data_IF_834439434292
#
_entry.id   IF_834439434292
#
_cell.length_a   1.000
_cell.length_b   1.000
_cell.length_c   1.000
_cell.angle_alpha   90.00
_cell.angle_beta   90.00
_cell.angle_gamma   90.00
#
_symmetry.space_group_name_H-M   'P 1'
#
loop_
_entity.id
_entity.type
_entity.pdbx_description
1 polymer ?
#
# COMPACT_ATOMS: atom_id res chain seq x y z
N UNK A 1 29.48 31.09 17.28
CA UNK A 1 28.35 30.41 16.57
C UNK A 1 28.44 29.47 16.02
N UNK A 2 28.37 28.16 17.05
CA UNK A 2 28.42 26.45 16.78
C UNK A 2 26.94 26.65 16.00
N UNK A 3 27.44 26.56 14.45
CA UNK A 3 25.97 26.31 13.76
C UNK A 3 25.99 24.00 13.71
N UNK A 4 25.23 24.06 14.65
CA UNK A 4 24.62 22.27 14.77
C UNK A 4 24.27 21.98 12.92
N UNK A 5 25.08 22.31 12.40
CA UNK A 5 24.31 21.70 10.75
C UNK A 5 24.03 20.24 11.07
N UNK A 6 22.43 20.43 10.47
CA UNK A 6 21.40 19.00 10.67
C UNK A 6 21.72 18.28 8.70
N UNK A 7 23.32 17.82 8.51
CA UNK A 7 23.51 16.87 7.88
C UNK A 7 23.12 15.75 7.21
N UNK A 8 21.32 15.68 7.42
CA UNK A 8 20.66 14.36 7.58
C UNK A 8 20.57 15.04 5.92
N UNK A 9 20.62 13.73 4.85
CA UNK A 9 20.00 13.79 3.59
C UNK A 9 18.54 13.28 3.47
N UNK A 10 17.53 14.24 2.76
CA UNK A 10 16.31 13.55 3.31
C UNK A 10 15.99 13.42 1.32
N UNK A 11 15.19 12.06 1.37
CA UNK A 11 14.31 11.86 0.25
C UNK A 11 12.40 11.51 0.40
N UNK A 12 12.37 11.91 0.05
CA UNK A 12 10.55 11.51 0.14
C UNK A 12 10.26 10.92 -1.56
N UNK A 13 9.65 9.56 -1.44
CA UNK A 13 8.89 8.49 -1.93
C UNK A 13 7.72 8.37 -2.07
N UNK A 14 6.74 9.11 -3.42
CA UNK A 14 5.45 7.75 -3.68
C UNK A 14 5.46 7.44 -4.09
N UNK A 15 4.52 6.02 -3.78
CA UNK A 15 4.64 4.95 -4.34
C UNK A 15 3.44 4.76 -4.93
N UNK A 16 3.02 4.62 -6.17
CA UNK A 16 1.21 4.52 -6.47
C UNK A 16 1.37 3.58 -6.93
N UNK A 17 0.01 2.66 -6.53
CA UNK A 17 -0.44 1.80 -7.62
C UNK A 17 -1.95 0.83 -6.95
N UNK A 18 -2.51 0.36 -7.60
CA UNK A 18 -3.91 -0.58 -7.00
C UNK A 18 -3.39 -1.38 -6.00
N UNK A 19 -3.93 -2.05 -4.90
CA UNK A 19 -4.24 -2.97 -4.24
C UNK A 19 -3.17 -4.19 -4.90
N UNK A 20 -2.41 -5.04 -4.13
CA UNK A 20 -1.62 -6.01 -4.88
C UNK A 20 -0.78 -5.98 -5.96
N UNK A 21 -0.14 -4.84 -5.74
CA UNK A 21 0.66 -4.27 -6.94
C UNK A 21 2.12 -4.64 -6.74
N UNK A 22 2.38 -4.95 -5.16
CA UNK A 22 3.77 -4.89 -4.37
C UNK A 22 4.62 -3.80 -4.18
N UNK A 23 3.38 -2.55 -3.87
CA UNK A 23 4.18 -1.69 -2.70
C UNK A 23 4.94 -1.86 -1.64
N UNK A 24 4.39 -2.72 -0.98
CA UNK A 24 4.75 -3.16 0.38
C UNK A 24 6.25 -3.66 -0.16
N UNK A 25 6.39 -4.65 -0.86
CA UNK A 25 7.59 -5.23 -1.52
C UNK A 25 8.38 -4.57 -2.28
N UNK A 26 7.86 -3.57 -2.75
CA UNK A 26 8.72 -2.29 -2.90
C UNK A 26 9.91 -1.57 -2.39
N UNK A 27 8.85 -1.29 -1.38
CA UNK A 27 9.65 -0.87 0.07
C UNK A 27 10.45 -1.72 1.01
N UNK A 28 10.21 -3.25 0.81
CA UNK A 28 11.21 -3.90 1.63
C UNK A 28 12.37 -3.67 0.46
N UNK A 29 12.40 -3.89 -0.98
CA UNK A 29 13.52 -3.83 -1.63
C UNK A 29 14.34 -2.86 -1.61
N UNK A 30 13.79 -1.33 -1.21
CA UNK A 30 14.56 -0.27 -1.03
C UNK A 30 15.11 -0.83 0.36
N UNK A 31 14.35 -1.12 1.49
CA UNK A 31 14.99 -1.30 2.77
C UNK A 31 16.40 -2.80 3.06
N UNK A 32 16.26 -3.18 2.18
CA UNK A 32 17.17 -4.04 1.58
C UNK A 32 18.50 -3.32 0.65
N UNK A 33 18.38 -2.66 0.12
CA UNK A 33 19.41 -1.86 -0.44
C UNK A 33 20.09 -1.19 0.61
N UNK A 34 19.30 -0.62 1.82
CA UNK A 34 20.07 0.13 2.48
C UNK A 34 20.40 -0.34 3.64
N UNK A 35 20.10 -2.09 3.95
CA UNK A 35 21.13 -2.72 4.78
C UNK A 35 22.06 -3.87 3.97
N UNK A 36 21.99 -3.19 2.85
CA UNK A 36 23.37 -3.72 2.13
C UNK A 36 24.33 -2.71 2.11
N UNK A 37 24.15 -1.39 1.66
CA UNK A 37 25.31 -0.52 1.82
C UNK A 37 25.71 -0.09 3.22
N UNK A 38 25.15 0.24 4.41
CA UNK A 38 25.13 0.72 5.52
C UNK A 38 25.26 -0.67 6.60
N UNK A 39 24.79 -1.91 6.56
CA UNK A 39 24.82 -2.54 7.50
C UNK A 39 23.41 -2.57 8.46
N UNK A 40 22.77 -3.99 8.54
CA UNK A 40 22.02 -3.82 9.48
C UNK A 40 21.75 -3.36 10.75
N UNK A 41 22.76 -3.60 11.64
CA UNK A 41 23.35 -2.50 12.84
C UNK A 41 22.62 -0.93 12.65
N UNK A 42 23.00 -0.62 11.39
CA UNK A 42 22.86 0.54 10.84
C UNK A 42 21.83 1.18 10.57
N UNK A 43 20.96 0.95 9.98
CA UNK A 43 19.72 0.94 9.33
C UNK A 43 18.36 0.80 10.08
N UNK A 44 17.63 1.44 10.14
CA UNK A 44 15.55 1.60 10.84
C UNK A 44 15.16 1.57 9.89
N UNK A 45 14.04 0.54 10.56
CA UNK A 45 13.08 0.76 8.96
C UNK A 45 11.45 0.48 9.60
N UNK A 46 11.03 1.51 9.71
CA UNK A 46 9.36 1.05 10.26
C UNK A 46 8.25 1.40 9.01
N UNK A 47 7.28 0.85 9.33
CA UNK A 47 6.01 0.80 8.87
C UNK A 47 4.98 0.77 9.07
N UNK A 48 4.03 1.48 9.12
CA UNK A 48 2.81 1.30 9.49
C UNK A 48 1.64 1.13 8.58
N UNK A 49 0.71 0.55 8.65
CA UNK A 49 -0.50 0.61 7.47
C UNK A 49 -1.72 1.63 8.21
N UNK A 50 -2.04 2.41 7.54
CA UNK A 50 -3.42 3.77 7.78
C UNK A 50 -3.24 3.81 9.00
N UNK A 51 -2.09 4.02 9.44
CA UNK A 51 -1.71 4.48 10.91
C UNK A 51 -0.89 5.64 10.59
N UNK A 52 -0.19 6.79 10.28
CA UNK A 52 0.95 7.57 10.00
C UNK A 52 1.19 8.15 11.72
N UNK A 53 0.32 8.20 12.58
CA UNK A 53 1.05 8.93 14.09
C UNK A 53 2.15 7.46 14.67
N UNK A 54 1.80 5.94 14.43
CA UNK A 54 2.17 4.74 14.58
C UNK A 54 4.06 4.76 14.43
N UNK A 55 3.90 5.57 13.39
CA UNK A 55 5.32 5.91 12.99
C UNK A 55 6.35 6.91 13.41
N UNK A 56 6.23 7.84 13.93
CA UNK A 56 6.09 9.45 14.94
C UNK A 56 6.33 8.45 16.03
N UNK A 57 5.30 7.82 17.06
CA UNK A 57 5.14 7.58 18.14
C UNK A 57 6.16 6.77 18.41
N UNK A 58 7.02 5.67 17.50
CA UNK A 58 7.49 4.79 17.50
C UNK A 58 8.80 4.99 17.14
N UNK A 59 9.40 6.24 16.86
CA UNK A 59 10.56 6.67 16.55
C UNK A 59 11.58 6.64 17.73
N UNK A 60 11.06 7.20 18.74
CA UNK A 60 12.11 6.59 19.76
C UNK A 60 12.29 5.31 20.30
N UNK A 61 11.45 4.44 20.01
CA UNK A 61 11.91 3.12 19.98
C UNK A 61 12.93 2.73 19.51
N UNK A 62 12.81 3.46 18.04
CA UNK A 62 14.45 3.36 17.52
C UNK A 62 15.66 3.15 17.81
N UNK A 63 15.56 5.03 18.29
CA UNK A 63 16.61 5.49 19.19
C UNK A 63 17.19 4.52 20.73
N UNK A 64 15.98 4.40 21.22
CA UNK A 64 16.54 4.11 22.64
C UNK A 64 17.35 2.60 22.77
N UNK A 65 17.38 2.03 21.82
CA UNK A 65 18.47 0.39 22.03
C UNK A 65 19.96 0.87 21.20
N UNK A 66 20.37 2.06 21.04
CA UNK A 66 21.16 1.95 20.59
C UNK A 66 22.61 3.54 21.26
N UNK A 67 23.78 2.65 21.83
CA UNK A 67 24.72 4.21 22.27
C UNK A 67 24.81 5.18 21.04
N UNK A 68 24.44 5.11 19.70
CA UNK A 68 24.72 5.45 18.62
C UNK A 68 23.57 5.66 17.80
N UNK A 69 23.07 6.90 17.19
CA UNK A 69 22.21 7.28 16.14
C UNK A 69 22.76 6.40 15.08
N UNK A 70 21.36 5.69 13.79
CA UNK A 70 21.84 5.54 13.05
C UNK A 70 21.70 5.88 11.66
N UNK A 71 22.71 5.36 10.34
CA UNK A 71 23.43 5.95 9.34
C UNK A 71 21.85 6.25 8.56
N UNK A 72 20.96 5.41 8.54
CA UNK A 72 20.11 5.46 7.74
C UNK A 72 18.50 5.32 8.01
N UNK A 73 17.57 5.68 8.06
CA UNK A 73 16.39 5.50 8.31
C UNK A 73 15.03 5.70 7.40
N UNK A 74 14.36 4.27 7.63
CA UNK A 74 13.44 3.96 6.46
C UNK A 74 12.20 4.47 7.02
N UNK A 75 11.42 5.34 6.94
CA UNK A 75 9.62 5.24 7.16
C UNK A 75 8.53 5.08 5.81
N UNK A 76 7.98 4.36 6.18
CA UNK A 76 6.79 3.73 5.29
C UNK A 76 5.99 3.81 5.45
N UNK A 77 4.70 4.37 5.17
CA UNK A 77 3.61 4.93 4.93
C UNK A 77 2.82 4.22 4.13
N UNK A 78 2.14 2.83 4.48
CA UNK A 78 1.82 2.33 3.68
C UNK A 78 -0.14 2.57 3.79
N UNK A 79 -0.83 2.71 2.48
CA UNK A 79 -1.91 3.10 2.85
C UNK A 79 -1.99 4.43 3.19
N UNK A 80 -1.65 5.34 2.84
CA UNK A 80 -1.12 6.95 3.58
C UNK A 80 -2.37 7.78 3.17
N UNK A 81 -3.31 7.27 1.86
CA UNK A 81 -4.39 8.09 1.64
C UNK A 81 -5.45 7.53 2.55
N UNK A 82 -5.59 6.57 3.54
CA UNK A 82 -6.70 6.02 4.36
C UNK A 82 -6.33 6.40 5.60
N UNK A 83 -4.51 6.41 5.83
CA UNK A 83 -4.36 7.08 7.26
C UNK A 83 -4.62 8.69 7.19
N UNK A 84 -4.77 9.31 6.50
CA UNK A 84 -5.13 10.59 6.52
C UNK A 84 -5.97 10.69 6.83
N UNK A 85 -7.43 10.19 6.13
CA UNK A 85 -8.79 10.00 6.29
C UNK A 85 -9.13 9.46 7.38
N UNK A 86 -8.35 8.90 8.13
CA UNK A 86 -8.74 8.40 9.84
C UNK A 86 -8.08 9.32 10.60
N UNK A 87 -7.62 10.09 10.59
CA UNK A 87 -7.10 11.56 11.14
C UNK A 87 -8.20 12.53 11.10
N UNK A 88 -9.06 12.74 12.10
CA UNK A 88 -10.54 13.26 12.65
C UNK A 88 -9.90 13.91 13.77
N UNK A 89 -10.46 15.13 13.94
CA UNK A 89 -10.53 16.51 14.82
C UNK A 89 -9.43 17.18 15.23
N UNK A 90 -8.97 17.94 16.25
CA UNK A 90 -8.02 18.81 16.17
C UNK A 90 -7.01 18.52 17.45
N UNK A 91 -5.72 19.17 17.88
CA UNK A 91 -4.91 18.51 18.87
C UNK A 91 -4.68 19.83 19.45
N UNK A 92 -4.28 20.36 20.49
CA UNK A 92 -3.82 21.98 21.07
C UNK A 92 -2.18 21.37 21.04
N UNK A 93 -1.28 22.38 20.14
CA UNK A 93 -0.47 22.90 19.55
C UNK A 93 0.13 23.92 20.33
N UNK A 94 1.31 23.55 20.95
CA UNK A 94 1.86 25.21 21.53
C UNK A 94 2.88 25.74 20.57
N UNK A 95 1.93 27.16 19.78
CA UNK A 95 2.87 28.20 19.22
C UNK A 95 4.27 28.47 19.29
N UNK A 96 5.17 29.66 18.46
CA UNK A 96 5.98 29.68 19.10
C UNK A 96 6.32 30.94 20.30
N UNK A 97 5.30 31.38 20.64
CA UNK A 97 4.95 32.41 21.62
C UNK A 97 4.69 31.66 22.95
N UNK A 98 4.35 30.18 22.93
CA UNK A 98 3.93 29.39 23.94
C UNK A 98 2.44 29.38 24.65
N UNK A 99 1.53 30.08 23.44
CA UNK A 99 -0.06 30.17 23.37
C UNK A 99 -0.24 28.83 23.08
N UNK A 100 -1.71 28.23 23.51
CA UNK A 100 -2.22 26.75 22.99
C UNK A 100 -2.96 27.26 21.55
N UNK A 101 -2.52 26.73 20.70
CA UNK A 101 -3.66 26.80 19.33
C UNK A 101 -3.83 25.59 19.00
N UNK A 102 -5.27 25.38 18.30
CA UNK A 102 -5.75 23.52 17.72
C UNK A 102 -5.15 23.88 16.52
N UNK A 103 -4.76 22.94 16.33
CA UNK A 103 -4.42 22.53 14.70
C UNK A 103 -5.28 21.02 14.53
N UNK A 104 -5.86 20.96 13.31
CA UNK A 104 -6.08 19.94 12.78
C UNK A 104 -5.14 18.87 12.81
N UNK A 105 -5.50 17.69 13.46
CA UNK A 105 -4.64 16.34 13.08
C UNK A 105 -3.91 15.90 12.29
N UNK A 106 -4.71 16.12 10.69
CA UNK A 106 -3.72 15.80 9.53
C UNK A 106 -2.75 16.84 9.23
N UNK A 107 -3.40 18.07 9.33
CA UNK A 107 -2.14 19.46 9.54
C UNK A 107 -0.96 18.84 10.09
N UNK A 108 -1.29 18.57 11.49
CA UNK A 108 -0.47 18.33 12.51
C UNK A 108 0.85 16.92 12.07
N UNK A 109 0.46 16.06 11.74
CA UNK A 109 0.63 14.55 11.31
C UNK A 109 1.63 14.81 9.88
N UNK A 110 0.95 15.75 8.87
CA UNK A 110 1.70 15.91 7.86
C UNK A 110 3.05 17.26 8.06
N UNK A 111 2.63 17.91 8.60
CA UNK A 111 3.82 18.78 9.18
C UNK A 111 5.07 18.18 9.68
N UNK A 112 4.98 17.12 10.97
CA UNK A 112 5.73 16.25 11.09
C UNK A 112 6.28 15.04 10.40
N UNK A 113 5.72 14.85 9.39
CA UNK A 113 6.37 14.38 7.84
C UNK A 113 7.01 14.98 7.37
N UNK A 114 6.62 16.43 6.81
CA UNK A 114 7.76 17.19 5.67
C UNK A 114 8.76 17.93 7.13
N UNK A 115 8.83 17.82 8.16
CA UNK A 115 9.48 18.39 8.88
C UNK A 115 10.96 16.54 9.47
N UNK A 116 10.67 15.80 9.10
CA UNK A 116 11.14 14.49 9.16
C UNK A 116 12.57 14.93 10.33
N UNK A 117 13.46 15.61 9.37
CA UNK A 117 15.09 16.23 9.25
C UNK A 117 14.78 16.96 10.73
N UNK A 118 14.08 17.48 11.44
CA UNK A 118 13.99 17.98 12.87
C UNK A 118 13.71 17.42 13.64
N UNK A 119 12.39 16.53 13.51
CA UNK A 119 12.04 15.21 14.18
C UNK A 119 13.42 14.29 14.51
N UNK A 120 14.30 13.98 13.52
CA UNK A 120 15.40 12.94 13.63
C UNK A 120 16.08 13.50 14.54
N UNK A 121 16.53 15.15 14.26
CA UNK A 121 17.54 16.03 14.64
C UNK A 121 17.02 16.22 16.77
N UNK A 122 16.48 16.05 16.41
CA UNK A 122 15.32 16.45 18.17
C UNK A 122 16.09 15.36 18.79
N UNK A 123 16.18 14.06 18.11
CA UNK A 123 16.28 12.74 18.75
C UNK A 123 17.68 12.66 18.66
N UNK A 124 18.70 13.53 18.54
CA UNK A 124 20.17 12.75 18.46
C UNK A 124 20.78 12.54 16.69
N UNK A 125 20.02 12.50 15.69
CA UNK A 125 20.40 12.10 14.50
C UNK A 125 20.80 13.21 13.71
N UNK A 126 22.20 13.89 13.75
CA UNK A 126 22.67 14.97 13.12
C UNK A 126 23.41 14.57 11.88
N UNK A 127 23.21 13.04 11.23
CA UNK A 127 23.94 13.18 9.63
C UNK A 127 23.16 11.72 9.54
N UNK A 128 23.11 11.28 8.67
CA UNK A 128 22.86 10.41 7.76
C UNK A 128 22.27 10.61 6.58
N UNK A 129 20.99 9.32 6.57
CA UNK A 129 20.00 9.15 5.07
C UNK A 129 18.40 9.33 5.94
N UNK A 130 17.61 9.74 5.64
CA UNK A 130 16.14 9.23 5.65
C UNK A 130 15.58 9.48 4.42
N UNK A 131 14.93 7.88 3.72
CA UNK A 131 13.74 8.18 3.09
C UNK A 131 12.51 7.76 3.45
N UNK A 132 11.97 8.70 3.49
CA UNK A 132 10.17 8.05 3.55
C UNK A 132 9.89 8.05 1.81
N UNK A 133 8.45 6.70 2.27
CA UNK A 133 8.08 6.24 1.23
C UNK A 133 6.35 6.11 1.90
N UNK A 134 5.51 6.76 0.95
CA UNK A 134 4.59 6.91 0.85
C UNK A 134 3.52 6.08 -0.28
N UNK A 135 2.67 4.87 0.27
CA UNK A 135 2.37 4.58 -0.87
C UNK A 135 0.73 5.05 -0.60
N UNK A 136 0.01 4.91 -2.03
CA UNK A 136 -1.23 5.58 -2.35
C UNK A 136 -1.79 4.72 -3.04
N UNK A 137 -2.90 4.50 -2.89
CA UNK A 137 -3.82 3.43 -3.74
C UNK A 137 -4.78 4.12 -4.78
N UNK A 138 -4.80 5.83 -4.41
CA UNK A 138 -4.97 6.81 -5.35
C UNK A 138 -4.12 8.05 -5.25
N UNK A 139 -3.60 8.05 -6.64
CA UNK A 139 -3.03 9.39 -6.88
C UNK A 139 -3.59 10.70 -6.77
N UNK A 140 -4.82 11.01 -7.67
CA UNK A 140 -5.28 12.02 -7.58
C UNK A 140 -6.25 12.10 -6.09
N UNK A 141 -6.38 11.59 -5.81
CA UNK A 141 -7.07 11.24 -4.15
C UNK A 141 -6.20 11.15 -3.33
N UNK A 142 -5.13 11.79 -3.16
CA UNK A 142 -3.95 11.79 -2.00
C UNK A 142 -3.90 13.43 -1.84
N UNK A 143 -3.18 13.72 -0.97
CA UNK A 143 -2.62 14.96 -0.84
C UNK A 143 -1.98 15.76 -1.71
N UNK A 144 -2.07 17.21 -1.92
CA UNK A 144 -1.59 17.67 -3.14
C UNK A 144 0.10 17.94 -2.65
N UNK A 145 0.28 18.15 -1.64
CA UNK A 145 1.57 18.68 -1.14
C UNK A 145 2.50 17.44 -1.20
N UNK A 146 1.92 16.42 -0.60
CA UNK A 146 2.50 15.01 -0.78
C UNK A 146 3.28 14.34 -2.19
N UNK A 147 1.97 14.67 -3.29
CA UNK A 147 2.02 14.64 -5.05
C UNK A 147 3.41 15.93 -5.31
N UNK A 148 3.27 17.13 -4.89
CA UNK A 148 4.00 18.46 -5.43
C UNK A 148 5.62 18.23 -5.17
N UNK A 149 5.41 17.57 -3.60
CA UNK A 149 7.06 17.80 -2.87
C UNK A 149 7.75 16.22 -2.97
N UNK A 150 7.38 15.48 -4.06
CA UNK A 150 8.17 14.18 -4.19
C UNK A 150 9.35 14.39 -4.86
N UNK A 151 10.05 13.45 -4.27
CA UNK A 151 11.67 13.28 -5.19
C UNK A 151 11.70 12.41 -6.23
N UNK A 152 11.06 11.49 -6.12
CA UNK A 152 10.56 10.52 -6.61
C UNK A 152 9.00 10.04 -6.64
N UNK A 153 8.60 9.47 -7.74
CA UNK A 153 7.23 8.83 -7.85
C UNK A 153 7.73 7.75 -8.63
N UNK A 154 7.22 6.23 -8.07
CA UNK A 154 7.19 5.15 -8.42
C UNK A 154 5.77 4.52 -8.53
N UNK A 155 5.98 3.97 -9.93
CA UNK A 155 4.23 3.66 -10.39
C UNK A 155 3.98 2.14 -10.20
N UNK A 156 3.32 1.38 -9.91
CA UNK A 156 3.62 0.06 -9.95
C UNK A 156 2.13 -0.52 -10.46
N UNK A 157 1.28 0.85 -11.03
CA UNK A 157 0.06 0.30 -11.89
C UNK A 157 -0.44 1.45 -13.12
N UNK A 158 -1.14 1.80 -13.85
CA UNK A 158 -0.91 2.56 -14.42
C UNK A 158 -2.80 2.90 -13.63
N UNK A 159 -3.35 2.47 -12.92
CA UNK A 159 -4.46 2.73 -13.12
C UNK A 159 -5.65 2.04 -14.18
N UNK A 160 -7.30 2.56 -13.80
CA UNK A 160 -8.34 2.12 -14.83
C UNK A 160 -7.97 3.17 -16.11
N UNK A 161 -7.75 3.00 -17.17
CA UNK A 161 -7.89 3.82 -18.22
C UNK A 161 -8.90 4.33 -18.41
N UNK A 162 -8.57 5.99 -18.58
CA UNK A 162 -10.01 6.78 -18.85
C UNK A 162 -10.25 7.57 -17.47
N UNK A 163 -9.79 7.08 -16.53
CA UNK A 163 -10.11 7.41 -15.11
C UNK A 163 -9.03 8.76 -14.53
N UNK A 164 -9.10 9.88 -13.90
CA UNK A 164 -8.31 10.71 -13.62
C UNK A 164 -6.86 10.52 -12.63
N UNK A 165 -6.86 9.60 -12.19
CA UNK A 165 -5.34 8.59 -11.44
C UNK A 165 -4.68 8.57 -12.93
N UNK A 166 -5.21 7.80 -14.17
CA UNK A 166 -4.45 6.93 -15.15
C UNK A 166 -3.77 8.29 -15.93
N UNK A 167 -4.88 9.43 -16.15
CA UNK A 167 -4.79 10.41 -16.63
C UNK A 167 -3.13 11.63 -16.34
N UNK A 168 -3.67 11.27 -14.83
CA UNK A 168 -2.43 12.44 -14.20
C UNK A 168 -1.45 11.60 -14.02
N UNK A 169 -0.96 10.50 -13.88
CA UNK A 169 0.14 9.60 -14.05
C UNK A 169 0.61 9.13 -15.42
N UNK A 170 -0.35 9.30 -16.51
CA UNK A 170 0.38 9.73 -17.86
C UNK A 170 0.89 10.75 -18.78
N UNK A 171 0.32 11.49 -17.94
CA UNK A 171 1.12 13.33 -17.76
C UNK A 171 2.22 13.20 -16.98
N UNK A 172 2.59 12.69 -16.09
CA UNK A 172 3.36 12.54 -15.03
C UNK A 172 5.00 11.80 -15.48
N UNK A 173 4.77 10.29 -16.43
CA UNK A 173 5.55 9.49 -16.72
C UNK A 173 5.84 10.00 -18.56
N UNK A 174 5.01 10.54 -19.40
CA UNK A 174 5.13 11.09 -20.72
C UNK A 174 4.61 9.39 -21.40
N UNK A 175 3.91 9.50 -22.38
CA UNK A 175 2.93 8.67 -23.23
C UNK A 175 3.84 7.35 -23.66
N UNK A 176 5.20 7.45 -23.88
CA UNK A 176 5.97 6.06 -24.34
C UNK A 176 6.34 5.35 -22.49
N UNK A 177 6.47 5.53 -21.83
CA UNK A 177 6.94 5.02 -20.46
C UNK A 177 5.36 5.03 -20.21
N UNK A 178 4.58 5.51 -19.91
CA UNK A 178 3.12 5.07 -19.65
C UNK A 178 2.85 3.64 -20.34
N UNK A 179 2.68 3.48 -21.65
CA UNK A 179 2.15 2.50 -22.17
C UNK A 179 3.41 0.96 -21.93
N UNK A 180 4.83 1.31 -22.24
CA UNK A 180 5.42 0.66 -21.87
C UNK A 180 4.96 -0.26 -20.11
N UNK A 181 4.88 0.38 -19.44
CA UNK A 181 4.54 0.34 -18.05
C UNK A 181 2.69 -0.24 -17.99
N UNK A 182 1.73 0.01 -18.98
CA UNK A 182 0.75 -0.31 -19.04
C UNK A 182 0.33 -1.64 -19.78
N UNK A 183 1.98 -2.57 -20.60
CA UNK A 183 1.84 -3.51 -21.03
C UNK A 183 2.78 -4.38 -19.83
N UNK A 184 3.30 -4.12 -19.22
CA UNK A 184 3.71 -5.17 -18.05
C UNK A 184 2.90 -4.80 -17.42
N UNK A 185 2.02 -4.58 -16.68
CA UNK A 185 0.39 -4.87 -15.74
C UNK A 185 0.03 -5.40 -16.80
N UNK A 186 -0.43 -5.23 -17.88
CA UNK A 186 -1.52 -6.64 -18.61
C UNK A 186 -0.55 -8.14 -18.79
N UNK A 187 0.78 -8.02 -19.26
CA UNK A 187 1.14 -9.20 -18.93
C UNK A 187 1.64 -9.56 -17.20
N UNK A 188 1.50 -8.78 -16.69
CA UNK A 188 1.49 -9.81 -15.10
C UNK A 188 0.12 -10.45 -14.88
N UNK A 189 -1.41 -10.05 -15.43
CA UNK A 189 -2.16 -10.99 -15.41
C UNK A 189 -2.06 -12.59 -16.04
N UNK A 190 -1.12 -12.57 -16.71
CA UNK A 190 -0.44 -13.83 -17.58
C UNK A 190 0.54 -14.66 -16.30
N UNK A 191 2.00 -13.61 -16.36
CA UNK A 191 2.54 -14.26 -14.98
C UNK A 191 2.80 -13.07 -14.37
N UNK A 192 2.49 -13.50 -12.98
CA UNK A 192 2.91 -12.04 -12.01
C UNK A 192 4.67 -12.18 -11.35
N UNK A 193 5.39 -12.82 -12.09
CA UNK A 193 6.78 -12.10 -12.26
C UNK A 193 6.74 -10.66 -12.98
N UNK A 194 5.96 -10.28 -13.58
CA UNK A 194 5.90 -9.15 -14.02
C UNK A 194 5.76 -7.81 -13.56
N UNK A 195 5.28 -8.62 -12.25
CA UNK A 195 4.63 -7.39 -11.60
C UNK A 195 6.13 -6.74 -10.73
N UNK A 196 7.19 -7.23 -11.16
CA UNK A 196 8.61 -6.69 -10.87
C UNK A 196 9.07 -5.28 -11.53
N UNK A 197 8.04 -5.10 -12.60
CA UNK A 197 8.56 -4.04 -13.47
C UNK A 197 8.13 -2.62 -12.70
N UNK A 198 8.10 -1.74 -12.56
CA UNK A 198 8.42 -0.02 -11.90
C UNK A 198 7.99 1.09 -12.50
N UNK A 199 7.93 2.00 -13.16
CA UNK A 199 7.97 3.28 -13.60
C UNK A 199 8.25 4.37 -12.72
N UNK A 200 9.48 4.88 -13.34
CA UNK A 200 9.83 6.09 -12.20
C UNK A 200 9.38 7.18 -12.65
N UNK A 201 9.41 8.53 -11.89
CA UNK A 201 9.44 9.60 -12.45
C UNK A 201 9.88 10.12 -11.18
N UNK A 202 10.92 11.21 -12.26
CA UNK A 202 12.18 11.81 -10.63
C UNK A 202 12.24 13.24 -11.38
N UNK A 203 13.33 14.09 -11.13
CA UNK A 203 13.32 15.32 -11.55
C UNK A 203 14.21 15.54 -12.66
N UNK A 204 14.98 14.42 -12.67
CA UNK A 204 16.29 13.92 -14.41
C UNK A 204 15.43 13.71 -15.09
N UNK A 205 13.99 13.19 -14.98
CA UNK A 205 13.33 12.29 -16.41
C UNK A 205 12.42 11.36 -15.84
N UNK A 206 12.09 10.15 -16.72
CA UNK A 206 10.78 9.36 -16.44
C UNK A 206 11.65 7.79 -17.05
N UNK A 207 10.63 7.04 -16.77
CA UNK A 207 11.56 5.08 -17.30
C UNK A 207 10.69 4.48 -16.68
N UNK A 208 11.16 3.20 -17.39
CA UNK A 208 10.83 1.59 -16.70
C UNK A 208 12.27 0.90 -16.01
N UNK A 209 12.29 0.24 -14.58
CA UNK A 209 13.18 -0.66 -14.44
C UNK A 209 12.66 -1.72 -13.77
N UNK A 210 13.19 -2.72 -13.60
CA UNK A 210 12.97 -3.86 -12.78
C UNK A 210 13.53 -3.88 -11.45
N UNK A 211 12.26 -3.91 -10.55
CA UNK A 211 12.87 -4.60 -8.72
C UNK A 211 12.03 -5.65 -8.60
N UNK A 212 13.31 -6.57 -8.79
CA UNK A 212 12.70 -8.49 -8.00
C UNK A 212 12.13 -8.27 -7.20
N UNK A 213 11.32 -9.60 -6.81
CA UNK A 213 10.99 -9.64 -5.04
C UNK A 213 11.89 -10.19 -4.43
N UNK A 214 11.91 -9.56 -3.59
CA UNK A 214 12.79 -10.28 -2.06
C UNK A 214 12.95 -11.27 -1.88
N UNK A 215 13.96 -12.48 -1.75
CA UNK A 215 13.17 -13.74 -1.72
C UNK A 215 12.98 -13.73 0.04
N UNK A 216 11.71 -14.98 -0.38
CA UNK A 216 10.78 -14.56 0.88
C UNK A 216 11.60 -15.63 2.50
N UNK A 217 12.98 -15.86 2.12
CA UNK A 217 13.69 -16.49 3.10
C UNK A 217 14.29 -15.03 4.02
N UNK A 218 14.49 -14.01 3.27
CA UNK A 218 14.66 -12.48 4.20
C UNK A 218 13.59 -12.68 5.24
N UNK A 219 14.63 -12.23 6.54
CA UNK A 219 13.81 -11.68 7.49
C UNK A 219 13.47 -10.32 7.15
N UNK A 220 12.22 -10.02 7.42
CA UNK A 220 11.41 -8.92 7.52
C UNK A 220 12.38 -7.83 8.38
N UNK A 221 12.85 -6.92 7.19
CA UNK A 221 13.41 -5.88 7.54
C UNK A 221 12.79 -4.61 8.22
N UNK A 222 11.20 -4.31 7.79
CA UNK A 222 10.75 -3.48 8.34
C UNK A 222 9.92 -3.87 9.39
N UNK A 223 9.66 -2.91 10.55
CA UNK A 223 9.21 -3.34 12.08
C UNK A 223 7.99 -2.84 11.92
N UNK A 224 6.63 -3.14 11.76
CA UNK A 224 5.47 -2.79 11.69
C UNK A 224 4.90 -2.48 12.75
N UNK A 225 4.42 -0.94 13.00
CA UNK A 225 4.44 -0.38 14.63
C UNK A 225 2.48 -0.07 14.49
N UNK A 226 2.00 -0.21 13.43
CA UNK A 226 0.48 0.08 14.12
C UNK A 226 -0.28 -0.82 14.72
N UNK A 227 -1.47 -0.32 14.86
CA UNK A 227 -2.48 -1.63 15.58
C UNK A 227 -2.50 -2.61 15.58
N UNK A 228 -3.16 -3.89 16.30
CA UNK A 228 -2.62 -5.30 16.02
C UNK A 228 -3.94 -5.85 14.67
N UNK A 229 -4.92 -5.43 15.03
CA UNK A 229 -6.26 -5.00 14.63
C UNK A 229 -6.07 -4.62 12.37
N UNK A 230 -5.32 -3.88 12.04
CA UNK A 230 -4.55 -4.13 11.12
C UNK A 230 -3.66 -4.95 10.47
N UNK A 231 -3.41 -5.70 11.26
CA UNK A 231 -2.37 -7.15 10.94
C UNK A 231 -3.10 -8.44 10.54
N UNK A 232 -4.13 -8.40 11.02
CA UNK A 232 -5.05 -9.86 11.00
C UNK A 232 -5.57 -9.18 9.65
N UNK A 233 -6.59 -8.45 9.12
CA UNK A 233 -7.31 -8.07 7.88
C UNK A 233 -6.01 -8.64 6.60
N UNK A 234 -4.71 -8.21 6.76
CA UNK A 234 -3.50 -8.68 5.68
C UNK A 234 -4.02 -9.90 5.34
N UNK A 235 -4.12 -10.62 6.52
CA UNK A 235 -3.86 -12.16 6.44
C UNK A 235 -4.63 -12.93 5.82
N UNK A 236 -5.79 -12.28 5.55
CA UNK A 236 -7.14 -13.05 5.13
C UNK A 236 -6.75 -12.78 3.44
N UNK A 237 -6.39 -11.68 2.55
CA UNK A 237 -6.05 -12.02 1.73
C UNK A 237 -5.16 -12.18 0.94
N UNK A 238 -4.33 -13.24 1.63
CA UNK A 238 -3.05 -13.92 0.60
C UNK A 238 -4.06 -15.70 0.66
N UNK A 239 -5.28 -16.22 0.14
CA UNK A 239 -5.49 -17.00 0.22
C UNK A 239 -4.96 -17.89 -1.41
N UNK A 240 -3.97 -18.62 -1.10
CA UNK A 240 -3.89 -19.33 -2.40
C UNK A 240 -4.59 -20.53 -2.79
N UNK A 241 -4.43 -21.05 -4.26
CA UNK A 241 -5.22 -21.87 -4.59
C UNK A 241 -4.70 -23.41 -3.97
N UNK A 242 -5.86 -24.54 -3.37
CA UNK A 242 -5.23 -25.66 -3.05
C UNK A 242 -4.81 -26.59 -4.49
N UNK A 243 -3.53 -26.88 -4.61
CA UNK A 243 -3.52 -27.72 -5.68
C UNK A 243 -4.15 -28.86 -4.72
N UNK A 244 -5.08 -30.12 -6.02
CA UNK A 244 -5.90 -31.34 -5.40
C UNK A 244 -4.22 -32.25 -6.05
N UNK A 245 -3.74 -32.54 -5.55
CA UNK A 245 -2.79 -33.71 -6.29
C UNK A 245 -3.39 -35.19 -5.78
N UNK A 246 -3.68 -36.03 -7.28
CA UNK A 246 -4.22 -37.43 -8.05
C UNK A 246 -2.81 -38.11 -7.22
N UNK A 247 -3.27 -39.45 -7.15
CA UNK A 247 -2.56 -40.29 -7.32
C UNK A 247 -3.21 -41.24 -6.73
N UNK A 248 -3.47 -42.28 -7.99
CA UNK A 248 -3.80 -43.91 -7.76
C UNK A 248 -2.81 -44.66 -6.50
N UNK A 249 -3.07 -45.69 -6.51
CA UNK A 249 -3.53 -46.98 -6.14
C UNK A 249 -3.71 -47.75 -5.28
N UNK A 250 -4.46 -48.79 -5.07
CA UNK A 250 -5.79 -49.88 -4.25
C UNK A 250 -4.73 -51.11 -3.35
N UNK A 251 -5.41 -52.14 -2.93
CA UNK A 251 -6.32 -52.08 -1.91
C UNK A 251 -5.95 -52.91 -0.22
N UNK A 252 -6.94 -53.04 0.31
CA UNK A 252 -7.59 -54.31 1.32
C UNK A 252 -6.85 -53.52 2.47
N UNK A 253 -8.22 -53.35 3.34
CA UNK A 253 -8.63 -54.81 4.38
C UNK A 253 -9.55 -53.66 5.00
N UNK A 254 -11.24 -54.42 5.53
CA UNK A 254 -12.22 -54.37 5.85
C UNK A 254 -12.22 -54.01 7.65
N UNK A 255 -12.65 -52.99 8.65
CA UNK A 255 -13.22 -52.94 9.44
C UNK A 255 -14.14 -51.84 9.84
N UNK A 256 -15.88 -52.33 10.00
CA UNK A 256 -16.43 -51.52 10.38
C UNK A 256 -16.84 -51.16 11.66
N UNK A 257 -16.70 -49.82 11.88
CA UNK A 257 -18.01 -49.10 13.42
C UNK A 257 -17.82 -47.38 13.03
N UNK A 258 -19.12 -47.02 12.13
CA UNK A 258 -19.76 -45.98 12.83
C UNK A 258 -19.04 -45.04 13.83
N UNK A 259 -19.05 -43.87 12.97
CA UNK A 259 -18.67 -42.69 14.09
C UNK A 259 -19.92 -41.86 13.31
N UNK A 260 -20.95 -41.50 14.52
CA UNK A 260 -21.64 -40.11 14.94
C UNK A 260 -21.69 -38.96 13.41
N UNK A 261 -22.16 -38.63 12.23
CA UNK A 261 -22.24 -37.94 11.76
C UNK A 261 -22.97 -36.48 12.82
N UNK A 262 -21.87 -35.36 13.33
CA UNK A 262 -22.48 -34.40 14.07
C UNK A 262 -22.52 -33.38 12.60
N UNK A 263 -23.94 -32.69 12.27
CA UNK A 263 -24.39 -32.07 11.37
C UNK A 263 -23.99 -30.70 11.84
N UNK A 264 -23.11 -29.82 11.31
CA UNK A 264 -22.61 -27.98 11.95
C UNK A 264 -23.47 -27.79 11.03
N UNK A 265 -24.34 -26.42 11.89
CA UNK A 265 -25.71 -25.85 11.55
C UNK A 265 -25.47 -24.86 10.46
N UNK A 266 -26.37 -24.96 9.11
CA UNK A 266 -26.17 -23.41 8.48
C UNK A 266 -27.18 -22.41 8.84
N UNK A 267 -26.58 -21.28 8.83
CA UNK A 267 -27.37 -20.01 9.20
C UNK A 267 -28.60 -19.86 8.44
N UNK A 268 -29.64 -19.57 9.31
CA UNK A 268 -30.91 -18.57 9.07
C UNK A 268 -30.82 -18.25 7.87
N UNK A 269 -31.22 -18.34 6.65
CA UNK A 269 -31.71 -16.85 5.75
C UNK A 269 -33.12 -17.14 5.90
N UNK A 270 -33.52 -15.63 6.01
CA UNK A 270 -35.04 -14.89 6.36
C UNK A 270 -35.90 -14.92 4.98
N UNK A 271 -36.81 -15.16 5.09
CA UNK A 271 -37.67 -15.52 3.65
C UNK A 271 -38.01 -14.33 3.40
N UNK A 272 -37.90 -13.18 3.55
CA UNK A 272 -37.98 -11.70 3.21
C UNK A 272 -37.40 -11.43 1.71
N UNK A 273 -35.59 -12.04 1.89
CA UNK A 273 -34.83 -12.07 1.10
C UNK A 273 -35.09 -12.66 -0.60
N UNK A 274 -35.81 -13.68 -0.95
CA UNK A 274 -36.42 -14.26 -2.27
C UNK A 274 -37.05 -13.43 -2.86
N UNK A 275 -38.31 -13.20 -2.21
CA UNK A 275 -39.46 -11.88 -3.28
C UNK A 275 -38.47 -11.16 -3.39
N UNK A 276 -37.62 -10.22 -2.78
CA UNK A 276 -37.15 -9.27 -3.49
C UNK A 276 -36.22 -9.72 -4.55
N UNK A 277 -35.48 -10.65 -4.52
CA UNK A 277 -34.41 -11.15 -5.59
C UNK A 277 -35.10 -11.41 -7.03
N UNK A 278 -36.40 -12.25 -6.45
CA UNK A 278 -36.94 -12.45 -7.67
C UNK A 278 -37.84 -11.25 -8.61
N UNK A 279 -37.81 -10.28 -7.92
CA UNK A 279 -38.71 -9.20 -8.39
C UNK A 279 -37.27 -7.96 -9.07
N UNK A 280 -36.42 -8.63 -8.65
CA UNK A 280 -34.96 -7.62 -9.01
C UNK A 280 -34.62 -8.29 -10.64
N UNK A 281 -34.72 -9.61 -10.55
CA UNK A 281 -34.79 -10.57 -11.90
C UNK A 281 -35.64 -10.36 -12.70
N UNK A 282 -36.60 -10.48 -12.39
CA UNK A 282 -37.83 -10.10 -13.40
C UNK A 282 -37.71 -8.78 -14.04
N UNK A 283 -37.40 -7.75 -13.22
CA UNK A 283 -36.91 -6.74 -14.24
C UNK A 283 -36.13 -6.34 -14.85
N UNK A 284 -35.09 -7.17 -14.42
CA UNK A 284 -33.65 -7.11 -14.98
C UNK A 284 -33.89 -7.41 -16.44
N UNK A 285 -34.65 -9.00 -16.30
CA UNK A 285 -34.77 -9.78 -17.96
C UNK A 285 -35.66 -9.08 -19.06
N UNK A 286 -36.92 -8.27 -18.34
CA UNK A 286 -37.92 -7.42 -18.79
C UNK A 286 -37.29 -6.05 -19.66
N UNK A 287 -36.28 -5.72 -18.84
CA UNK A 287 -35.38 -4.07 -19.32
C UNK A 287 -34.50 -4.95 -20.75
N UNK A 288 -33.80 -6.02 -20.41
CA UNK A 288 -32.98 -6.51 -21.66
C UNK A 288 -34.08 -6.89 -22.93
N UNK A 289 -35.14 -7.54 -22.69
CA UNK A 289 -36.54 -8.00 -23.60
C UNK A 289 -36.71 -6.26 -24.54
N UNK A 290 -37.04 -5.42 -23.75
CA UNK A 290 -37.48 -4.49 -23.91
C UNK A 290 -36.36 -3.48 -25.17
N UNK A 291 -35.02 -3.56 -24.41
CA UNK A 291 -33.95 -3.23 -25.21
C UNK A 291 -33.76 -3.50 -26.46
N UNK A 292 -33.85 -5.26 -26.77
CA UNK A 292 -33.67 -6.51 -27.90
C UNK A 292 -34.67 -5.61 -28.73
N UNK A 293 -35.88 -5.49 -28.42
CA UNK A 293 -37.19 -5.20 -28.73
C UNK A 293 -36.98 -3.80 -29.28
N UNK A 294 -36.56 -2.91 -29.01
CA UNK A 294 -36.63 -1.23 -29.58
C UNK A 294 -35.71 -1.02 -30.15
N UNK A 295 -34.29 -1.96 -30.54
CA UNK A 295 -33.01 -1.53 -31.29
C UNK A 295 -32.95 -2.60 -32.01
N UNK A 296 -33.42 -4.43 -31.48
CA UNK A 296 -32.37 -5.21 -32.47
C UNK A 296 -33.87 -5.61 -33.82
N UNK A 297 -35.16 -5.27 -33.28
CA UNK A 297 -36.03 -5.30 -34.46
C UNK A 297 -36.58 -4.69 -35.58
N UNK A 298 -35.45 -3.03 -35.58
CA UNK A 298 -35.11 -2.19 -36.48
C UNK A 298 -34.55 -2.67 -37.54
N UNK A 299 -33.58 -3.43 -36.74
CA UNK A 299 -32.06 -4.09 -37.99
C UNK A 299 -32.75 -4.96 -38.57
N UNK A 300 -33.59 -6.36 -38.35
CA UNK A 300 -34.50 -7.66 -39.17
C UNK A 300 -35.95 -6.66 -40.30
N UNK A 301 -36.03 -5.44 -40.52
CA UNK A 301 -37.05 -5.59 -41.01
C UNK A 301 -36.19 -4.37 -42.32
#
# INVERSE_FOLDING_TARGET
SSGKDNAIHHLNIIIFGKPNTGKTTLAESIAQALVRRYGQRNVKALRATRDLPALFQNIDKLFGRFRKPPKAVLLFADDMTKALRKLSGTVAVKDSNGQLEKMRKIDYWLDKWYDIRGELFKRGMRQGLVIMVAALHRFYGGDIDLRADADLLLVRSTGTPGTFDANKVERMLGPVVYYAMRQHEVDALRDRKELAWTAFVAKTGSGVFRVPRPPVSTKWLMRNVGSLETSEELAVEDDEPKKSAVELDSPKKKSLLQEKISVQTRPRRSKKGRRVSIVIMAAGVLTVLFFAWKYIWPLLR
#
